data_IF_345867709066
#
_entry.id   IF_345867709066
#
_cell.length_a   1.000
_cell.length_b   1.000
_cell.length_c   1.000
_cell.angle_alpha   90.00
_cell.angle_beta   90.00
_cell.angle_gamma   90.00
#
_symmetry.space_group_name_H-M   'P 1'
#
loop_
_entity.id
_entity.type
_entity.pdbx_description
1 polymer ?
#
# COMPACT_ATOMS: atom_id res chain seq x y z
N UNK A 1 -3.63 8.48 19.17
CA UNK A 1 -3.51 9.13 18.02
C UNK A 1 -2.91 8.48 16.74
N UNK A 2 -3.81 7.71 15.60
CA UNK A 2 -3.78 7.28 15.09
C UNK A 2 -2.43 8.07 13.79
N UNK A 3 -1.85 8.76 13.48
CA UNK A 3 -1.41 8.99 12.82
C UNK A 3 0.01 9.14 13.37
N UNK A 4 0.07 9.71 14.35
CA UNK A 4 1.32 9.27 15.23
C UNK A 4 2.03 7.88 15.34
N UNK A 5 0.86 7.33 15.64
CA UNK A 5 1.54 5.91 15.43
C UNK A 5 1.80 5.38 14.11
N UNK A 6 1.41 5.66 12.60
CA UNK A 6 1.83 5.72 12.15
C UNK A 6 3.03 6.39 11.21
N UNK A 7 3.44 6.97 11.67
CA UNK A 7 4.92 7.87 11.56
C UNK A 7 5.83 7.12 12.34
N UNK A 8 5.23 6.93 13.37
CA UNK A 8 6.06 6.26 13.88
C UNK A 8 6.98 4.41 13.75
N UNK A 9 6.06 3.95 12.37
CA UNK A 9 6.63 3.21 11.39
C UNK A 9 7.68 3.22 10.73
N UNK A 10 8.16 2.24 10.44
CA UNK A 10 9.22 2.13 9.33
C UNK A 10 8.58 3.18 8.09
N UNK A 11 9.01 4.09 7.92
CA UNK A 11 8.24 4.88 6.74
C UNK A 11 9.90 5.21 5.56
N UNK A 12 9.55 5.62 3.96
CA UNK A 12 10.97 5.63 3.46
C UNK A 12 11.55 6.80 3.66
N UNK A 13 13.07 6.65 3.63
CA UNK A 13 13.92 7.90 4.03
C UNK A 13 14.92 8.41 2.93
N UNK A 14 14.51 7.49 1.56
CA UNK A 14 15.80 7.37 1.17
C UNK A 14 16.48 6.26 0.07
N UNK A 15 17.37 6.51 -0.56
CA UNK A 15 17.87 5.03 -1.20
C UNK A 15 17.08 4.72 -2.62
N UNK A 16 16.16 5.54 -3.43
CA UNK A 16 15.49 5.26 -4.08
C UNK A 16 15.94 4.81 -5.61
N UNK A 17 15.36 3.41 -5.88
CA UNK A 17 16.59 2.82 -7.02
C UNK A 17 15.12 2.04 -7.68
N UNK A 18 15.28 2.22 -9.15
CA UNK A 18 14.32 0.99 -9.81
C UNK A 18 15.22 -0.38 -9.77
N UNK A 19 14.41 -1.37 -9.35
CA UNK A 19 14.55 -2.71 -9.46
C UNK A 19 13.81 -3.39 -10.43
N UNK A 20 13.99 -4.74 -10.75
CA UNK A 20 13.74 -5.53 -11.77
C UNK A 20 12.37 -5.46 -11.17
N UNK A 21 11.41 -5.76 -12.41
CA UNK A 21 9.90 -5.76 -12.32
C UNK A 21 9.30 -7.24 -12.10
N UNK A 22 9.44 -7.90 -10.65
CA UNK A 22 9.22 -8.53 -10.29
C UNK A 22 8.40 -8.48 -9.54
N UNK A 23 7.61 -9.66 -8.52
CA UNK A 23 7.21 -10.31 -7.27
C UNK A 23 8.33 -10.60 -6.44
N UNK A 24 9.48 -11.01 -6.77
CA UNK A 24 10.24 -11.78 -6.21
C UNK A 24 10.93 -10.82 -4.95
N UNK A 25 11.25 -11.47 -4.09
CA UNK A 25 11.69 -10.82 -2.62
C UNK A 25 10.49 -10.00 -1.79
N UNK A 26 9.31 -9.68 -2.93
CA UNK A 26 7.76 -9.34 -2.08
C UNK A 26 7.41 -9.95 -0.63
N UNK A 27 7.82 -11.63 -0.79
CA UNK A 27 7.38 -11.96 0.69
C UNK A 27 8.34 -11.99 1.42
N UNK A 28 9.39 -11.76 1.15
CA UNK A 28 10.68 -11.64 2.04
C UNK A 28 11.04 -10.19 2.95
N UNK A 29 9.58 -9.19 2.38
CA UNK A 29 9.76 -8.18 3.20
C UNK A 29 8.76 -8.12 4.63
N UNK A 30 9.00 -7.68 5.13
CA UNK A 30 8.31 -7.06 6.57
C UNK A 30 8.38 -5.84 7.09
N UNK A 31 7.23 -5.67 7.93
CA UNK A 31 7.00 -4.18 8.67
C UNK A 31 8.51 -3.70 9.62
N UNK A 32 9.37 -4.49 9.68
CA UNK A 32 10.86 -3.99 9.94
C UNK A 32 11.95 -4.07 9.38
N UNK A 33 11.70 -4.65 8.13
CA UNK A 33 12.90 -4.47 7.18
C UNK A 33 13.35 -3.50 6.89
N UNK A 34 14.83 -2.79 6.61
CA UNK A 34 15.22 -2.19 6.44
C UNK A 34 15.25 -1.34 4.95
N UNK A 35 14.32 -2.22 4.01
CA UNK A 35 13.89 -2.20 2.66
C UNK A 35 12.78 -2.26 2.85
N UNK A 36 11.76 -0.92 1.51
CA UNK A 36 10.65 -1.25 1.30
C UNK A 36 10.38 -0.97 -0.36
N UNK A 37 9.35 -1.21 -1.14
CA UNK A 37 9.25 -1.52 -2.37
C UNK A 37 7.61 -0.73 -2.81
N UNK A 38 7.58 0.16 -3.50
CA UNK A 38 6.34 0.49 -4.14
C UNK A 38 6.42 -0.07 -5.58
N UNK A 39 5.47 -1.06 -6.04
CA UNK A 39 5.18 -1.90 -7.23
C UNK A 39 3.83 -0.78 -7.97
N UNK A 40 4.20 -0.84 -9.36
CA UNK A 40 2.88 -0.54 -10.43
C UNK A 40 2.61 -1.81 -10.89
N UNK A 41 1.73 -2.46 -10.31
CA UNK A 41 0.96 -3.61 -11.03
C UNK A 41 -0.59 -3.63 -11.53
N UNK A 42 -0.71 -4.64 -12.61
CA UNK A 42 -2.09 -4.83 -12.60
C UNK A 42 -2.40 -6.07 -12.40
N UNK A 43 -3.68 -5.85 -11.65
CA UNK A 43 -3.98 -6.52 -10.61
C UNK A 43 -6.14 -6.93 -10.70
N UNK A 44 -6.14 -8.21 -11.01
CA UNK A 44 -7.35 -9.18 -10.83
C UNK A 44 -7.83 -9.30 -9.78
N UNK A 45 -9.70 -9.08 -9.71
CA UNK A 45 -10.29 -9.07 -8.39
C UNK A 45 -11.25 -10.61 -8.79
N UNK A 46 -11.23 -11.86 -8.33
CA UNK A 46 -11.96 -12.57 -8.84
C UNK A 46 -13.00 -12.55 -8.36
N UNK A 47 -14.29 -12.78 -8.93
CA UNK A 47 -15.60 -12.84 -8.68
C UNK A 47 -16.10 -13.30 -7.79
N UNK A 48 -15.67 -14.86 -6.92
CA UNK A 48 -15.72 -15.49 -5.73
C UNK A 48 -15.52 -14.67 -4.67
N UNK A 49 -14.70 -13.47 -4.90
CA UNK A 49 -14.13 -12.43 -3.86
C UNK A 49 -15.03 -11.69 -3.24
N UNK A 50 -16.66 -11.17 -4.53
CA UNK A 50 -17.26 -10.33 -4.43
C UNK A 50 -18.02 -9.82 -3.27
N UNK A 51 -18.79 -11.13 -3.29
CA UNK A 51 -19.84 -10.82 -1.88
C UNK A 51 -19.04 -10.66 -0.39
N UNK A 52 -17.71 -11.49 -0.40
CA UNK A 52 -17.21 -11.63 0.98
C UNK A 52 -16.25 -9.77 0.80
N UNK A 53 -15.80 -9.39 0.16
CA UNK A 53 -15.62 -8.22 0.30
C UNK A 53 -16.37 -6.63 0.05
N UNK A 54 -17.65 -6.72 0.09
CA UNK A 54 -18.38 -5.93 -0.61
C UNK A 54 -18.21 -4.58 0.29
N UNK A 55 -18.12 -4.78 1.49
CA UNK A 55 -17.76 -3.86 2.95
C UNK A 55 -16.75 -2.91 2.05
N UNK A 56 -15.62 -3.40 2.13
CA UNK A 56 -14.31 -2.72 2.00
C UNK A 56 -13.58 -3.55 0.80
N UNK A 57 -13.99 -3.27 -0.13
CA UNK A 57 -13.02 -3.71 -1.44
C UNK A 57 -11.21 -3.25 -1.47
N UNK A 58 -10.27 -4.01 -1.58
CA UNK A 58 -8.92 -3.64 -1.72
C UNK A 58 -8.71 -2.69 -2.74
N UNK A 59 -7.84 -2.25 -3.37
CA UNK A 59 -7.56 -1.19 -4.22
C UNK A 59 -8.36 -0.06 -4.71
N UNK A 60 -9.01 0.62 -3.80
CA UNK A 60 -9.69 1.93 -4.24
C UNK A 60 -9.10 2.63 -5.09
N UNK A 61 -9.66 3.41 -6.20
CA UNK A 61 -9.17 4.17 -7.38
C UNK A 61 -9.85 5.46 -6.98
N UNK A 62 -9.37 6.68 -7.19
CA UNK A 62 -9.53 7.86 -7.66
C UNK A 62 -9.91 8.08 -9.05
N UNK A 63 -11.57 7.98 -9.21
CA UNK A 63 -12.22 8.37 -10.49
C UNK A 63 -13.53 9.40 -10.27
N UNK A 64 -14.52 9.57 -11.21
CA UNK A 64 -15.37 10.47 -11.03
C UNK A 64 -16.31 9.06 -11.58
N UNK A 65 -17.54 9.10 -10.34
CA UNK A 65 -18.78 8.16 -10.36
C UNK A 65 -19.33 8.40 -11.41
N UNK A 66 -20.20 7.98 -11.68
CA UNK A 66 -21.29 8.09 -12.76
C UNK A 66 -22.39 9.17 -12.21
N UNK A 67 -22.67 10.38 -13.20
CA UNK A 67 -23.68 11.34 -12.58
C UNK A 67 -22.73 12.21 -12.15
N UNK A 68 -21.89 12.17 -11.65
CA UNK A 68 -20.88 13.04 -10.50
C UNK A 68 -20.03 13.85 -11.76
N UNK A 69 -19.42 15.14 -11.00
CA UNK A 69 -18.58 16.46 -11.59
C UNK A 69 -17.49 15.89 -10.52
N UNK A 70 -17.79 15.29 -9.35
CA UNK A 70 -16.10 15.40 -8.49
C UNK A 70 -15.76 13.98 -8.18
N UNK A 71 -14.18 14.19 -8.42
CA UNK A 71 -13.50 12.83 -7.92
C UNK A 71 -13.56 12.63 -6.80
N UNK A 72 -13.82 11.08 -6.84
CA UNK A 72 -14.50 10.64 -5.41
C UNK A 72 -12.99 9.14 -5.18
N UNK A 73 -13.01 8.63 -4.13
CA UNK A 73 -12.19 7.62 -3.66
C UNK A 73 -13.26 6.41 -3.92
N UNK A 74 -13.15 5.73 -5.28
CA UNK A 74 -14.07 4.29 -5.78
C UNK A 74 -13.40 3.15 -5.30
N UNK A 75 -14.26 2.44 -4.65
CA UNK A 75 -14.16 0.83 -4.24
C UNK A 75 -14.90 0.13 -5.40
N UNK A 76 -14.16 -0.34 -6.24
CA UNK A 76 -14.83 -1.11 -7.53
C UNK A 76 -13.97 -2.69 -7.75
N UNK A 77 -14.71 -3.21 -7.82
CA UNK A 77 -14.13 -5.38 -8.26
C UNK A 77 -13.71 -5.32 -9.31
N UNK A 78 -13.75 -4.13 -10.29
CA UNK A 78 -13.13 -3.81 -11.63
C UNK A 78 -11.48 -4.30 -11.34
N UNK A 79 -10.97 -4.68 -12.84
CA UNK A 79 -9.50 -4.92 -13.08
C UNK A 79 -9.07 -3.55 -12.65
N UNK A 80 -7.38 -3.46 -11.76
CA UNK A 80 -6.88 -2.44 -11.92
C UNK A 80 -5.86 -2.29 -13.25
N UNK A 81 -5.67 -1.79 -13.14
CA UNK A 81 -4.58 -1.48 -14.48
C UNK A 81 -3.38 -0.25 -14.22
N UNK A 82 -2.12 -0.55 -14.17
CA UNK A 82 -0.75 0.43 -13.92
C UNK A 82 -1.30 0.64 -12.11
N UNK A 83 -1.57 0.02 -11.74
CA UNK A 83 -1.92 0.46 -10.01
C UNK A 83 -0.59 0.65 -9.07
N UNK A 84 -0.40 1.51 -8.81
CA UNK A 84 0.53 2.21 -7.73
C UNK A 84 0.55 2.07 -6.59
N UNK A 85 1.04 0.73 -5.67
CA UNK A 85 0.83 0.21 -4.24
C UNK A 85 2.14 0.35 -3.59
N UNK A 86 2.16 0.21 -2.33
CA UNK A 86 2.78 -0.12 -1.68
C UNK A 86 2.85 -1.40 -0.94
N UNK A 87 4.50 -1.68 -0.75
CA UNK A 87 4.52 -3.73 -0.56
C UNK A 87 3.53 -3.92 0.47
N UNK A 88 3.48 -3.55 1.69
CA UNK A 88 2.77 -4.00 2.74
C UNK A 88 1.13 -4.05 2.20
N UNK A 89 0.45 -3.18 1.34
CA UNK A 89 -0.56 -3.48 0.69
C UNK A 89 -0.92 -4.23 0.02
N UNK A 90 0.22 -4.36 -0.87
CA UNK A 90 0.20 -5.36 -2.20
C UNK A 90 0.44 -6.90 -1.62
N UNK A 91 0.69 -7.05 -0.35
CA UNK A 91 0.81 -8.25 -0.27
C UNK A 91 -0.36 -8.54 0.80
N UNK A 92 -0.74 -7.59 1.42
CA UNK A 92 -2.31 -7.59 1.89
C UNK A 92 -3.32 -8.47 0.94
N UNK A 93 -3.30 -7.76 -0.01
CA UNK A 93 -4.37 -7.69 -1.00
C UNK A 93 -4.17 -9.08 -1.86
N UNK A 94 -2.71 -9.43 -2.00
CA UNK A 94 -2.54 -10.94 -2.60
C UNK A 94 -2.94 -12.29 -1.29
N UNK A 95 -2.77 -12.02 -0.08
CA UNK A 95 -2.78 -12.68 1.30
C UNK A 95 -4.57 -13.15 0.99
N UNK A 96 -5.06 -12.01 0.84
CA UNK A 96 -6.75 -11.73 0.93
C UNK A 96 -7.08 -12.73 -0.35
N UNK A 97 -6.79 -12.71 -1.55
CA UNK A 97 -6.62 -13.45 -2.74
C UNK A 97 -7.10 -13.02 -4.14
N UNK A 98 -6.26 -11.72 -3.85
CA UNK A 98 -6.34 -10.86 -5.36
C UNK A 98 -4.92 -11.00 -6.04
N UNK A 99 -5.27 -11.30 -7.63
CA UNK A 99 -3.95 -11.98 -8.34
C UNK A 99 -3.51 -10.55 -9.25
N UNK A 100 -2.47 -10.81 -8.67
CA UNK A 100 -1.15 -9.97 -9.75
C UNK A 100 -0.83 -10.37 -11.11
N UNK A 101 -1.31 -9.72 -12.17
CA UNK A 101 -1.41 -10.43 -13.66
C UNK A 101 -0.16 -10.02 -13.90
N UNK A 102 0.77 -8.65 -13.73
CA UNK A 102 1.72 -7.76 -14.21
C UNK A 102 2.36 -7.00 -13.52
N UNK A 103 3.65 -7.07 -13.17
CA UNK A 103 4.43 -6.03 -12.97
C UNK A 103 5.24 -5.19 -13.61
N UNK A 104 4.78 -4.05 -13.74
CA UNK A 104 5.49 -2.89 -14.74
C UNK A 104 6.46 -2.36 -14.22
N UNK A 105 6.75 -2.38 -12.76
CA UNK A 105 7.73 -1.22 -12.80
C UNK A 105 7.81 -1.21 -10.94
N UNK A 106 8.71 -1.60 -10.31
CA UNK A 106 9.03 -1.69 -8.77
C UNK A 106 10.22 -0.22 -7.95
N UNK A 107 9.30 0.48 -7.81
CA UNK A 107 10.55 1.47 -6.99
C UNK A 107 11.54 0.22 -5.79
N UNK A 108 12.24 0.33 -5.18
CA UNK A 108 12.77 0.13 -3.85
C UNK A 108 13.17 1.40 -3.14
N UNK A 109 13.13 1.22 -1.81
CA UNK A 109 13.65 2.31 -0.84
C UNK A 109 14.54 1.68 0.28
N UNK A 110 14.73 2.40 1.25
CA UNK A 110 15.38 2.24 2.73
C UNK A 110 14.53 2.84 3.30
N UNK A 111 14.21 2.53 4.80
CA UNK A 111 12.59 2.48 5.29
C UNK A 111 13.60 2.13 6.98
N UNK A 112 13.50 3.11 7.69
CA UNK A 112 13.23 3.25 8.99
C UNK A 112 12.22 3.72 10.17
N UNK A 113 12.48 3.10 11.01
CA UNK A 113 11.12 3.84 12.36
C UNK A 113 11.79 5.24 13.00
N UNK A 114 12.81 5.88 11.76
CA UNK A 114 13.50 7.28 12.39
C UNK A 114 12.55 8.77 12.48
N UNK A 115 11.37 8.39 12.66
CA UNK A 115 10.31 9.81 13.48
C UNK A 115 9.76 8.99 14.45
N UNK A 116 9.95 7.84 14.66
CA UNK A 116 9.35 7.08 16.45
C UNK A 116 10.08 7.77 17.54
N UNK A 117 10.98 8.19 17.95
CA UNK A 117 11.82 8.96 19.24
C UNK A 117 11.07 10.46 18.89
N UNK A 118 10.90 10.79 18.11
CA UNK A 118 10.51 12.40 18.10
C UNK A 118 8.88 12.70 18.34
N UNK A 119 7.92 11.15 17.71
CA UNK A 119 6.57 11.00 17.95
C UNK A 119 6.51 10.86 19.60
N UNK A 120 7.68 10.08 20.15
CA UNK A 120 7.22 9.53 21.46
C UNK A 120 7.40 10.30 21.93
N UNK A 121 8.58 11.59 22.00
CA UNK A 121 8.38 12.53 23.00
C UNK A 121 7.79 13.54 23.12
N UNK A 122 6.88 14.46 22.14
CA UNK A 122 5.36 14.62 22.08
C UNK A 122 4.17 14.06 22.59
N UNK A 123 4.09 12.52 21.96
CA UNK A 123 2.84 12.35 22.93
C UNK A 123 3.52 12.18 24.49
N UNK A 124 4.16 12.31 25.08
CA UNK A 124 4.65 11.77 26.46
C UNK A 124 4.60 13.68 27.05
N UNK A 125 4.89 14.35 26.27
CA UNK A 125 4.66 15.83 26.50
C UNK A 125 3.48 16.43 26.68
N UNK A 126 2.41 15.87 26.11
CA UNK A 126 1.12 15.94 25.75
C UNK A 126 -0.27 15.10 26.72
N UNK A 127 0.70 14.20 27.68
CA UNK A 127 0.17 13.65 28.39
C UNK A 127 -0.01 14.56 29.55
N UNK A 128 1.03 15.56 30.34
CA UNK A 128 1.22 16.63 30.95
C UNK A 128 0.00 17.62 30.89
#
# INVERSE_FOLDING_TARGET
NLYGWAMSQYTPYGGFNWVEPTLNGLDDLNETSPIGRVYEVDVSYPKELHDKHNDLPFLPQNNVPSGSKVRKLMVKFERKTNYVIHYRNLQQAIKNGLIVEKVHRVIQFNQSDWLAEYINLNTEMRKK
#
